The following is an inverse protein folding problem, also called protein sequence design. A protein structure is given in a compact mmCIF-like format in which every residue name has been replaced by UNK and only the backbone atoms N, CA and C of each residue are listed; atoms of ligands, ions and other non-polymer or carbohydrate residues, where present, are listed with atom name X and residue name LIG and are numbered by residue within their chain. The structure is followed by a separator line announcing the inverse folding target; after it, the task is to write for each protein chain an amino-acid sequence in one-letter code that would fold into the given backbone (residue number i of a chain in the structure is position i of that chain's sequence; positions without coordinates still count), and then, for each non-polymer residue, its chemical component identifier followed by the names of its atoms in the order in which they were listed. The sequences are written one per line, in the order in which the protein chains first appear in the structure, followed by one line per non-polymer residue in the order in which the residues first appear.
data_IF_703965072346
#
_entry.id   IF_703965072346
#
_cell.length_a   1.000
_cell.length_b   1.000
_cell.length_c   1.000
_cell.angle_alpha   90.00
_cell.angle_beta   90.00
_cell.angle_gamma   90.00
#
_symmetry.space_group_name_H-M   'P 1'
#
loop_
_entity.id
_entity.type
_entity.pdbx_description
1 polymer ?
#
# COMPACT_ATOMS: atom_id res chain seq x y z
N UNK A 1 -22.40 -17.06 -30.36
CA UNK A 1 -22.93 -15.26 -30.01
C UNK A 1 -22.44 -15.13 -29.00
N UNK A 2 -21.83 -14.23 -28.15
CA UNK A 2 -21.97 -12.93 -27.76
C UNK A 2 -20.91 -11.87 -28.42
N UNK A 3 -21.86 -11.49 -29.18
CA UNK A 3 -20.71 -9.76 -29.69
C UNK A 3 -20.68 -8.77 -28.87
N UNK A 4 -20.13 -9.05 -28.01
CA UNK A 4 -19.81 -7.31 -27.17
C UNK A 4 -18.92 -6.34 -28.04
N UNK A 5 -19.92 -5.18 -28.49
CA UNK A 5 -19.11 -4.52 -29.23
C UNK A 5 -18.11 -3.45 -29.48
N UNK A 6 -17.93 -3.66 -31.01
CA UNK A 6 -16.36 -3.09 -31.52
C UNK A 6 -17.09 -1.45 -30.89
N UNK A 7 -15.78 -1.26 -30.10
CA UNK A 7 -15.04 0.00 -29.91
C UNK A 7 -14.67 0.59 -31.06
N UNK A 8 -14.87 1.72 -31.68
CA UNK A 8 -14.47 2.02 -32.71
C UNK A 8 -12.87 3.32 -32.51
N UNK A 9 -12.78 3.52 -30.99
CA UNK A 9 -11.49 3.66 -30.80
C UNK A 9 -10.20 3.11 -30.80
N UNK A 10 -9.25 3.27 -31.95
CA UNK A 10 -7.86 2.55 -31.94
C UNK A 10 -7.11 3.51 -31.44
N UNK A 11 -6.84 3.53 -29.95
CA UNK A 11 -6.03 4.43 -29.36
C UNK A 11 -4.67 3.27 -29.35
N UNK A 12 -3.69 3.81 -29.90
CA UNK A 12 -2.23 3.30 -29.80
C UNK A 12 -1.09 4.16 -28.53
N UNK A 13 -2.07 3.37 -27.13
CA UNK A 13 -1.19 3.66 -26.26
C UNK A 13 0.25 3.90 -26.57
N UNK A 14 1.31 3.52 -27.18
CA UNK A 14 2.37 3.81 -27.65
C UNK A 14 2.84 4.89 -28.04
N UNK A 15 1.99 5.57 -28.52
CA UNK A 15 2.09 7.19 -28.88
C UNK A 15 2.31 8.18 -27.72
N UNK A 16 2.03 7.46 -26.78
CA UNK A 16 1.56 8.52 -25.66
C UNK A 16 2.46 8.28 -24.33
N UNK A 17 3.96 7.42 -24.89
CA UNK A 17 4.70 6.74 -24.02
C UNK A 17 6.26 7.62 -24.41
N UNK A 18 6.04 8.51 -23.56
CA UNK A 18 8.01 9.44 -23.16
C UNK A 18 8.75 8.74 -23.04
N UNK A 19 9.93 9.15 -22.97
CA UNK A 19 11.19 8.64 -22.93
C UNK A 19 11.23 7.94 -21.40
N UNK A 20 10.74 8.27 -20.43
CA UNK A 20 10.79 8.17 -18.73
C UNK A 20 9.93 7.22 -18.87
N UNK A 21 8.56 6.99 -19.37
CA UNK A 21 8.10 5.67 -19.10
C UNK A 21 8.67 4.45 -20.23
N UNK A 22 8.81 4.70 -21.14
CA UNK A 22 9.93 3.28 -21.72
C UNK A 22 11.45 3.03 -21.05
N UNK A 23 11.89 3.81 -20.76
CA UNK A 23 12.82 3.68 -19.44
C UNK A 23 12.80 3.17 -18.21
N UNK A 24 11.78 3.66 -17.17
CA UNK A 24 10.96 3.23 -16.62
C UNK A 24 10.47 1.72 -16.96
N UNK A 25 9.68 1.25 -17.90
CA UNK A 25 9.08 0.24 -18.30
C UNK A 25 10.44 -1.21 -18.64
N UNK A 26 11.33 -0.74 -19.21
CA UNK A 26 12.67 -1.32 -19.51
C UNK A 26 13.36 -1.75 -18.10
N UNK A 27 13.61 -1.05 -17.33
CA UNK A 27 13.79 -1.02 -15.95
C UNK A 27 12.92 -1.55 -14.98
N UNK A 28 11.76 -1.83 -15.15
CA UNK A 28 10.60 -2.72 -14.49
C UNK A 28 11.38 -4.28 -14.27
N UNK A 29 11.75 -4.53 -13.58
CA UNK A 29 12.97 -5.70 -12.73
C UNK A 29 11.10 -7.25 -13.03
N UNK A 30 10.01 -6.45 -12.22
CA UNK A 30 9.29 -7.39 -12.29
C UNK A 30 8.41 -7.69 -13.59
N UNK A 31 8.68 -7.03 -14.47
CA UNK A 31 7.71 -6.97 -15.84
C UNK A 31 8.99 -8.50 -16.73
N UNK A 32 9.89 -8.06 -16.56
CA UNK A 32 11.08 -8.32 -17.36
C UNK A 32 11.77 -9.77 -16.96
N UNK A 33 12.04 -10.26 -15.12
CA UNK A 33 12.03 -11.50 -14.54
C UNK A 33 11.51 -12.74 -15.53
N UNK A 34 12.18 -13.40 -14.79
CA UNK A 34 12.07 -15.06 -15.33
C UNK A 34 10.61 -15.02 -14.84
N UNK A 35 9.72 -15.79 -14.94
CA UNK A 35 8.46 -16.34 -14.46
C UNK A 35 8.94 -17.65 -13.75
N UNK A 36 8.05 -17.44 -12.48
CA UNK A 36 8.56 -18.92 -11.62
C UNK A 36 8.14 -20.04 -12.48
N UNK A 37 8.83 -21.07 -12.31
CA UNK A 37 8.72 -21.87 -13.29
C UNK A 37 8.33 -23.52 -12.28
N UNK A 38 7.47 -24.45 -12.26
CA UNK A 38 7.62 -25.79 -11.55
C UNK A 38 8.84 -26.36 -11.26
N UNK A 39 9.13 -26.16 -10.26
CA UNK A 39 10.76 -27.01 -9.92
C UNK A 39 11.41 -26.02 -9.08
N UNK A 40 11.21 -24.50 -9.45
CA UNK A 40 11.94 -23.33 -8.44
C UNK A 40 11.57 -22.77 -7.23
N UNK A 41 12.42 -22.83 -6.19
CA UNK A 41 11.94 -21.51 -5.12
C UNK A 41 12.30 -20.38 -5.61
N UNK A 42 11.22 -19.76 -4.97
CA UNK A 42 10.87 -18.22 -5.09
C UNK A 42 11.93 -17.72 -3.69
N UNK A 43 12.54 -16.61 -3.70
CA UNK A 43 12.90 -16.13 -2.26
C UNK A 43 12.74 -14.59 -2.60
N UNK A 44 11.32 -14.40 -3.49
CA UNK A 44 11.43 -12.95 -4.15
C UNK A 44 10.43 -13.07 -3.34
N UNK A 45 9.19 -13.61 -3.33
CA UNK A 45 8.00 -12.90 -2.91
C UNK A 45 7.90 -13.20 -0.72
N UNK A 46 7.88 -11.97 -0.65
CA UNK A 46 7.58 -12.06 1.01
C UNK A 46 6.32 -12.32 1.45
N UNK A 47 5.15 -12.77 0.25
CA UNK A 47 3.80 -12.77 1.00
C UNK A 47 3.53 -14.16 2.00
N UNK A 48 3.16 -14.04 2.81
CA UNK A 48 3.37 -16.08 3.29
C UNK A 48 2.00 -16.34 2.92
N UNK A 49 1.86 -17.58 3.24
CA UNK A 49 0.87 -18.46 2.22
C UNK A 49 -0.45 -18.52 2.84
N UNK A 50 -0.96 -18.69 2.15
CA UNK A 50 -2.87 -18.00 2.28
C UNK A 50 -3.65 -18.81 3.06
N UNK A 51 -2.73 -19.76 3.51
CA UNK A 51 -3.13 -20.78 4.78
C UNK A 51 -2.96 -20.86 6.25
N UNK A 52 -1.92 -19.38 6.21
CA UNK A 52 -2.16 -18.49 7.26
C UNK A 52 -2.84 -18.10 8.03
N UNK A 53 -3.59 -17.04 6.93
CA UNK A 53 -4.70 -16.03 7.30
C UNK A 53 -5.79 -16.82 8.03
N UNK A 54 -6.10 -16.88 9.24
CA UNK A 54 -7.22 -17.37 9.38
C UNK A 54 -8.83 -16.73 9.16
N UNK A 55 -9.56 -16.89 8.26
CA UNK A 55 -10.20 -16.25 7.41
C UNK A 55 -11.53 -16.33 8.45
N UNK A 56 -11.75 -16.98 9.39
CA UNK A 56 -12.97 -17.28 10.03
C UNK A 56 -13.18 -16.20 11.24
N UNK A 57 -11.58 -16.11 11.61
CA UNK A 57 -11.70 -15.36 12.68
C UNK A 57 -11.70 -13.79 12.02
N UNK A 58 -11.28 -13.64 10.85
CA UNK A 58 -11.24 -12.30 10.44
C UNK A 58 -12.53 -11.77 10.06
N UNK A 59 -13.36 -12.93 9.39
CA UNK A 59 -14.91 -12.74 9.24
C UNK A 59 -15.92 -11.88 10.63
N UNK A 60 -15.63 -12.87 11.64
CA UNK A 60 -15.68 -12.83 12.99
C UNK A 60 -15.57 -11.46 13.13
N UNK A 61 -14.28 -11.32 13.69
CA UNK A 61 -13.86 -9.93 13.92
C UNK A 61 -14.73 -8.60 13.41
N UNK A 62 -14.76 -8.39 12.39
CA UNK A 62 -14.85 -8.09 11.10
C UNK A 62 -16.80 -7.77 11.33
N UNK A 63 -17.42 -8.87 11.53
CA UNK A 63 -18.92 -8.51 11.48
C UNK A 63 -19.06 -8.14 13.14
N UNK A 64 -18.40 -8.64 13.99
CA UNK A 64 -18.83 -8.02 15.69
C UNK A 64 -18.35 -6.70 15.47
N UNK A 65 -17.06 -5.69 14.85
CA UNK A 65 -16.86 -4.11 14.80
C UNK A 65 -18.58 -3.81 14.43
N UNK A 66 -18.67 -4.63 13.29
CA UNK A 66 -19.74 -3.92 11.93
C UNK A 66 -21.05 -4.24 13.08
N UNK A 67 -21.52 -4.81 13.81
CA UNK A 67 -22.46 -4.96 14.92
C UNK A 67 -22.92 -3.79 15.61
N UNK A 68 -21.39 -3.38 16.16
CA UNK A 68 -21.02 -2.68 17.10
C UNK A 68 -21.17 -1.49 17.11
N UNK A 69 -20.86 -0.64 15.89
CA UNK A 69 -20.78 0.71 15.16
C UNK A 69 -21.33 0.98 14.35
N UNK A 70 -21.62 0.11 13.89
CA UNK A 70 -22.99 0.24 12.60
C UNK A 70 -22.55 1.16 11.64
N UNK A 71 -23.81 2.17 11.07
CA UNK A 71 -23.50 3.12 10.32
C UNK A 71 -22.10 4.01 10.67
N UNK A 72 -21.66 4.34 11.80
CA UNK A 72 -20.63 5.37 12.14
C UNK A 72 -19.59 4.67 11.29
N UNK A 73 -19.02 3.19 11.05
CA UNK A 73 -18.34 2.93 10.04
C UNK A 73 -17.96 3.74 9.00
N UNK A 74 -19.26 3.61 8.23
CA UNK A 74 -19.65 4.06 6.55
C UNK A 74 -19.97 5.47 6.53
N UNK A 75 -19.67 6.22 7.89
CA UNK A 75 -20.13 7.71 7.51
C UNK A 75 -18.48 8.38 7.11
N UNK A 76 -18.83 9.76 7.13
CA UNK A 76 -17.19 10.01 7.26
C UNK A 76 -16.40 10.11 8.92
N UNK A 77 -15.44 9.71 8.58
CA UNK A 77 -14.70 9.70 9.90
C UNK A 77 -13.90 11.06 9.89
N UNK A 78 -13.47 10.90 11.24
CA UNK A 78 -12.22 11.84 11.67
C UNK A 78 -10.91 11.55 10.32
N UNK A 79 -10.35 12.86 10.08
CA UNK A 79 -9.51 13.09 9.08
C UNK A 79 -7.86 12.12 9.81
N UNK A 80 -7.58 11.91 11.40
CA UNK A 80 -6.93 11.17 11.64
C UNK A 80 -6.90 9.66 11.55
N UNK A 81 -8.00 9.55 11.34
CA UNK A 81 -8.13 7.71 11.43
C UNK A 81 -8.87 7.33 12.72
N UNK A 82 -9.51 6.33 12.78
CA UNK A 82 -10.46 5.88 13.71
C UNK A 82 -10.15 5.53 14.84
N UNK A 83 -10.52 6.22 16.32
CA UNK A 83 -10.27 6.59 17.28
C UNK A 83 -9.53 5.13 18.10
N UNK A 84 -10.56 4.52 18.00
CA UNK A 84 -10.43 3.15 18.56
C UNK A 84 -9.11 2.61 18.23
N UNK A 85 -8.74 2.15 16.96
CA UNK A 85 -7.69 1.77 16.53
C UNK A 85 -6.28 2.39 16.81
N UNK A 86 -6.60 4.36 16.72
CA UNK A 86 -5.46 4.53 17.19
C UNK A 86 -4.79 4.42 18.76
N UNK A 87 -5.77 4.59 19.61
CA UNK A 87 -5.87 4.28 21.36
C UNK A 87 -5.32 2.80 21.51
N UNK A 88 -5.97 1.67 20.34
CA UNK A 88 -5.53 0.59 20.83
C UNK A 88 -4.13 0.31 19.96
N UNK A 89 -3.01 1.42 19.32
CA UNK A 89 -1.44 1.75 18.65
C UNK A 89 -0.81 2.22 19.45
N UNK A 90 -1.38 3.33 19.96
CA UNK A 90 -0.86 3.61 21.33
C UNK A 90 -0.21 3.11 22.26
N UNK A 91 -0.97 2.64 23.03
CA UNK A 91 -1.03 0.83 24.29
C UNK A 91 0.10 0.35 23.71
N UNK A 92 0.24 -0.45 22.20
CA UNK A 92 0.73 -1.22 21.35
C UNK A 92 2.25 -0.53 21.26
N UNK A 93 2.35 0.55 20.64
CA UNK A 93 3.99 1.22 20.57
C UNK A 93 4.47 1.56 21.82
N UNK A 94 4.05 1.76 23.16
CA UNK A 94 4.06 2.24 24.54
C UNK A 94 4.69 0.27 24.88
N UNK A 95 4.10 -0.90 24.54
CA UNK A 95 4.37 -2.01 25.06
C UNK A 95 5.77 -2.35 24.01
N UNK A 96 6.18 -1.80 22.73
CA UNK A 96 6.85 -1.88 22.11
C UNK A 96 8.55 -0.88 22.54
N UNK A 97 8.34 -0.49 23.61
CA UNK A 97 9.11 0.68 24.34
C UNK A 97 9.51 2.16 23.79
N UNK A 98 8.27 2.62 22.33
CA UNK A 98 8.13 3.53 21.82
C UNK A 98 8.12 4.97 22.85
N UNK A 99 8.46 5.78 23.22
CA UNK A 99 7.64 7.06 23.96
C UNK A 99 6.73 7.72 22.75
N UNK A 100 5.25 7.58 23.37
CA UNK A 100 4.56 8.13 22.64
C UNK A 100 4.23 9.28 22.91
N UNK A 101 4.82 9.83 24.60
CA UNK A 101 4.32 11.36 25.06
C UNK A 101 4.37 12.48 24.33
N UNK A 102 3.15 13.05 23.90
CA UNK A 102 3.71 14.40 23.58
C UNK A 102 3.64 13.95 21.30
N UNK A 103 3.63 12.56 21.16
CA UNK A 103 3.40 12.38 19.89
C UNK A 103 2.02 11.96 19.31
N UNK A 104 1.17 11.51 18.35
CA UNK A 104 0.34 11.61 17.90
C UNK A 104 0.36 10.18 16.51
N UNK A 105 -0.82 9.42 16.11
CA UNK A 105 -0.56 8.57 15.24
C UNK A 105 -1.56 8.70 14.14
N UNK A 106 -1.30 9.13 12.65
CA UNK A 106 -2.14 9.35 11.81
C UNK A 106 -2.28 8.43 10.70
N UNK A 107 -3.54 7.85 10.25
CA UNK A 107 -3.98 6.87 9.97
C UNK A 107 -3.36 6.97 8.47
N UNK A 108 -2.75 6.21 7.70
CA UNK A 108 -2.41 6.07 6.24
C UNK A 108 -2.77 5.06 5.55
N UNK A 109 -3.52 5.00 4.36
CA UNK A 109 -3.78 3.88 3.42
C UNK A 109 -2.54 2.59 2.99
N UNK A 110 -1.39 3.25 3.18
CA UNK A 110 0.06 2.14 3.27
C UNK A 110 1.33 3.04 3.44
N UNK A 111 2.35 2.79 3.27
CA UNK A 111 3.88 2.99 3.18
C UNK A 111 3.78 3.97 2.03
N UNK A 112 3.42 4.20 1.10
CA UNK A 112 3.76 4.86 -0.14
C UNK A 112 3.52 6.19 -0.04
N UNK A 113 1.53 6.53 0.56
CA UNK A 113 1.07 7.25 0.99
C UNK A 113 1.85 8.31 1.86
N UNK A 114 1.57 7.58 3.38
CA UNK A 114 2.58 7.65 4.26
C UNK A 114 3.96 8.27 3.77
N UNK A 115 4.87 7.72 3.05
CA UNK A 115 6.40 8.90 2.47
C UNK A 115 5.84 9.86 1.69
N UNK A 116 4.46 9.81 0.63
CA UNK A 116 4.31 10.85 0.09
C UNK A 116 4.07 11.70 0.77
N UNK A 117 3.35 11.95 2.25
CA UNK A 117 3.22 13.22 3.06
C UNK A 117 4.13 13.29 3.87
N UNK A 118 5.09 12.49 4.04
CA UNK A 118 6.56 13.12 4.51
C UNK A 118 7.53 14.13 3.56
N UNK A 119 7.66 13.59 2.60
CA UNK A 119 7.87 14.19 1.42
C UNK A 119 7.31 15.58 0.98
N UNK A 120 6.71 15.38 0.65
CA UNK A 120 5.53 16.35 0.23
C UNK A 120 5.47 17.67 1.49
N UNK A 121 5.32 17.25 2.71
CA UNK A 121 5.54 18.08 3.47
C UNK A 121 6.54 19.00 5.01
N UNK A 122 7.61 18.08 4.42
CA UNK A 122 8.94 18.23 4.56
C UNK A 122 9.95 18.62 3.61
N UNK A 123 9.76 18.47 2.58
CA UNK A 123 11.03 19.17 1.47
C UNK A 123 10.17 19.66 0.35
N UNK A 124 11.29 21.17 -0.08
CA UNK A 124 10.94 21.83 -1.38
C UNK A 124 12.10 21.24 -2.90
N UNK A 125 11.46 21.80 -3.58
CA UNK A 125 12.33 21.12 -4.84
C UNK A 125 13.32 22.35 -4.55
N UNK A 126 14.70 21.30 -5.05
CA UNK A 126 15.74 21.30 -4.44
C UNK A 126 16.40 20.99 -3.49
N UNK A 127 15.77 20.60 -2.50
CA UNK A 127 16.44 19.76 -1.14
C UNK A 127 16.94 18.45 -1.38
N UNK A 128 18.09 18.08 -0.68
CA UNK A 128 18.73 17.12 -0.61
C UNK A 128 18.03 16.28 0.44
N UNK A 129 17.74 14.50 -0.27
CA UNK A 129 17.69 13.56 0.95
C UNK A 129 18.36 12.41 0.61
N UNK A 130 18.83 12.20 2.08
CA UNK A 130 19.33 10.85 2.22
C UNK A 130 18.90 9.80 2.26
N UNK A 131 19.53 8.69 1.71
CA UNK A 131 18.72 7.49 1.37
C UNK A 131 19.87 6.32 1.52
N UNK A 132 19.86 5.13 2.06
CA UNK A 132 20.45 4.06 2.05
C UNK A 132 20.61 3.12 1.09
N UNK A 133 21.76 3.16 0.59
CA UNK A 133 22.57 2.72 -0.11
C UNK A 133 22.56 0.74 -0.76
N UNK A 134 22.05 -0.27 -1.19
CA UNK A 134 21.10 0.11 -2.01
C UNK A 134 19.26 0.69 -0.97
N UNK A 135 18.51 1.52 -2.17
CA UNK A 135 17.57 2.25 -1.43
C UNK A 135 16.31 1.51 -1.38
N UNK A 136 15.03 1.66 -1.14
CA UNK A 136 13.73 1.01 -1.59
C UNK A 136 13.59 1.65 -2.43
N UNK A 137 13.02 0.72 -3.79
CA UNK A 137 12.49 1.24 -5.41
C UNK A 137 11.09 0.64 -5.50
N UNK A 138 10.40 2.49 -5.43
CA UNK A 138 9.38 2.39 -5.71
C UNK A 138 8.72 2.41 -7.06
N UNK A 139 9.36 1.79 -8.23
CA UNK A 139 9.05 1.93 -9.16
C UNK A 139 7.59 0.73 -9.87
#
# INVERSE_FOLDING_TARGET
DNNISNSHWNINYKNFENDYMKTANNMDIMKSEIRWKSGQISFKSISPDGDLFDMEELKKSFLNRFNLEGHKLLNYGYAQGYKPLIDYLHGYMNKKGVNTTNKDILMVNGFTEGLNLIISTLTNKGDYIFCENPTHNTS
#
